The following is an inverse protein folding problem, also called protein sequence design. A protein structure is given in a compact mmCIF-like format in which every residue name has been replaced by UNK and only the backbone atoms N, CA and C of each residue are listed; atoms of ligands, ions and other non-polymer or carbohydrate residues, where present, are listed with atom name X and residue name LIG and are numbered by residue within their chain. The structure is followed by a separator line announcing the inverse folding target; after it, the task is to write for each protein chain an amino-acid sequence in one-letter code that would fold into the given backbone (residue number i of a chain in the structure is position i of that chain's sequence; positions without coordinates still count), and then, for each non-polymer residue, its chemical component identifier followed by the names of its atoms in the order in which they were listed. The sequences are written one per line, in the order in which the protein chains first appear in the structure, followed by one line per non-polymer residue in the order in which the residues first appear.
data_IF_767542236942
#
_entry.id   IF_767542236942
#
_cell.length_a   1.000
_cell.length_b   1.000
_cell.length_c   1.000
_cell.angle_alpha   90.00
_cell.angle_beta   90.00
_cell.angle_gamma   90.00
#
_symmetry.space_group_name_H-M   'P 1'
#
loop_
_entity.id
_entity.type
_entity.pdbx_description
1 polymer ?
#
# COMPACT_ATOMS: atom_id res chain seq x y z
N UNK A 1 61.98 -70.99 22.15
CA UNK A 1 61.12 -71.61 21.21
C UNK A 1 59.59 -71.01 21.96
N UNK A 2 59.35 -69.73 20.75
CA UNK A 2 58.07 -69.27 20.63
C UNK A 2 57.99 -67.44 21.42
N UNK A 3 58.41 -66.76 21.08
CA UNK A 3 57.77 -65.92 19.86
C UNK A 3 56.26 -65.94 19.81
N UNK A 4 56.16 -64.00 20.06
CA UNK A 4 54.73 -63.60 19.46
C UNK A 4 54.11 -62.29 20.31
N UNK A 5 55.00 -61.29 19.67
CA UNK A 5 54.81 -60.13 19.10
C UNK A 5 52.95 -60.24 18.77
N UNK A 6 52.89 -58.84 20.25
CA UNK A 6 51.33 -58.11 19.62
C UNK A 6 52.14 -57.11 19.31
N UNK A 7 51.44 -56.98 17.93
CA UNK A 7 51.78 -55.98 17.03
C UNK A 7 50.88 -54.98 17.07
N UNK A 8 50.35 -53.74 17.35
CA UNK A 8 49.57 -52.86 17.94
C UNK A 8 49.52 -52.05 16.26
N UNK A 9 47.88 -51.90 15.79
CA UNK A 9 47.40 -51.84 15.17
C UNK A 9 46.83 -50.04 15.49
N UNK A 10 47.29 -48.99 15.88
CA UNK A 10 46.68 -47.99 15.82
C UNK A 10 46.16 -46.91 14.53
N UNK A 11 45.15 -47.54 14.21
CA UNK A 11 44.86 -46.41 12.68
C UNK A 11 44.76 -44.75 13.29
N UNK A 12 45.89 -44.50 13.26
CA UNK A 12 45.98 -43.14 12.92
C UNK A 12 44.86 -42.40 11.72
N UNK A 13 43.26 -41.94 12.43
CA UNK A 13 42.60 -41.35 11.44
C UNK A 13 43.30 -40.16 11.41
N UNK A 14 44.14 -39.47 10.25
CA UNK A 14 44.36 -38.35 9.80
C UNK A 14 42.79 -37.53 9.42
N UNK A 15 42.36 -36.65 10.73
CA UNK A 15 41.35 -35.90 10.34
C UNK A 15 42.40 -34.64 9.71
N UNK A 16 42.05 -34.79 8.19
CA UNK A 16 42.10 -33.26 7.71
C UNK A 16 41.40 -32.46 8.05
N UNK A 17 42.19 -31.74 9.05
CA UNK A 17 41.39 -30.15 9.71
C UNK A 17 41.49 -29.64 7.96
N UNK A 18 40.16 -29.18 8.43
CA UNK A 18 39.78 -28.44 7.42
C UNK A 18 40.42 -26.83 7.38
N UNK A 19 41.23 -26.48 6.79
CA UNK A 19 42.09 -25.29 7.10
C UNK A 19 41.29 -23.98 6.30
N UNK A 20 40.08 -23.71 6.46
CA UNK A 20 38.90 -22.45 6.50
C UNK A 20 40.46 -21.43 6.42
N UNK A 21 40.80 -20.53 5.27
CA UNK A 21 41.68 -19.45 4.95
C UNK A 21 41.11 -18.45 4.62
N UNK A 22 40.95 -17.30 5.68
CA UNK A 22 40.35 -16.09 4.96
C UNK A 22 41.30 -14.90 4.53
N UNK A 23 41.15 -14.66 3.35
CA UNK A 23 42.38 -13.72 2.34
C UNK A 23 41.56 -13.24 1.14
N UNK A 24 41.96 -11.68 0.80
CA UNK A 24 41.41 -11.04 0.10
C UNK A 24 41.81 -11.54 -1.49
N UNK A 25 40.86 -11.70 -2.18
CA UNK A 25 41.13 -12.53 -3.48
C UNK A 25 41.29 -13.96 -3.46
N UNK A 26 40.72 -14.42 -2.60
CA UNK A 26 40.26 -16.44 -2.68
C UNK A 26 39.42 -16.72 -2.25
N UNK A 27 39.24 -17.69 -2.94
CA UNK A 27 38.02 -18.79 -2.60
C UNK A 27 38.14 -19.82 -1.46
N UNK A 28 37.56 -20.15 -1.05
CA UNK A 28 36.89 -21.67 0.12
C UNK A 28 36.15 -22.62 -0.33
N UNK A 29 35.33 -22.10 -2.22
CA UNK A 29 34.64 -22.90 -2.70
C UNK A 29 35.05 -22.61 -4.53
N UNK A 30 35.42 -24.02 -4.91
CA UNK A 30 35.52 -23.32 -5.94
C UNK A 30 35.12 -24.78 -7.11
N UNK A 31 33.91 -24.88 -7.82
CA UNK A 31 33.12 -26.23 -8.85
C UNK A 31 32.13 -26.75 -7.90
N UNK A 32 31.81 -27.91 -8.46
CA UNK A 32 31.17 -28.78 -8.04
C UNK A 32 31.39 -30.48 -7.73
N UNK A 33 31.66 -30.81 -6.98
CA UNK A 33 32.28 -31.88 -6.44
C UNK A 33 31.20 -33.31 -6.27
N UNK A 34 30.00 -33.21 -6.32
CA UNK A 34 28.91 -34.27 -6.61
C UNK A 34 28.37 -33.82 -5.54
N UNK A 35 27.02 -35.00 -5.45
CA UNK A 35 25.63 -34.90 -4.52
C UNK A 35 26.51 -35.75 -3.52
N UNK A 36 25.34 -35.25 -2.50
CA UNK A 36 25.44 -36.17 -1.21
C UNK A 36 24.63 -37.08 -0.87
N UNK A 37 23.16 -36.69 -1.70
CA UNK A 37 21.89 -38.12 -1.96
C UNK A 37 21.78 -38.03 -3.56
N UNK A 38 21.28 -39.24 -3.76
CA UNK A 38 20.57 -39.62 -5.06
C UNK A 38 19.94 -38.32 -5.91
N UNK A 39 18.71 -37.96 -5.14
CA UNK A 39 18.16 -36.54 -5.83
C UNK A 39 18.77 -35.54 -5.06
N UNK A 40 19.88 -35.34 -4.38
CA UNK A 40 20.43 -34.24 -3.99
C UNK A 40 20.66 -33.14 -5.15
N UNK A 41 20.64 -31.87 -4.86
CA UNK A 41 21.44 -31.22 -5.70
C UNK A 41 23.14 -31.20 -5.83
N UNK A 42 23.94 -30.72 -7.09
CA UNK A 42 25.05 -30.88 -6.95
C UNK A 42 25.82 -29.85 -5.49
N UNK A 43 26.60 -30.31 -5.11
CA UNK A 43 27.48 -29.19 -3.61
C UNK A 43 29.09 -28.67 -4.22
N UNK A 44 29.40 -27.25 -3.89
CA UNK A 44 30.11 -27.31 -4.30
C UNK A 44 31.63 -27.92 -3.15
N UNK A 45 32.70 -27.69 -4.12
CA UNK A 45 33.72 -28.44 -3.61
C UNK A 45 34.68 -27.57 -2.84
N UNK A 46 35.55 -28.04 -1.48
CA UNK A 46 35.94 -27.20 -0.67
C UNK A 46 37.50 -27.17 -0.72
N UNK A 47 37.89 -25.89 -1.51
CA UNK A 47 39.14 -26.25 -2.23
C UNK A 47 39.73 -24.57 -2.36
N UNK A 48 40.30 -24.09 -1.42
CA UNK A 48 40.95 -22.87 -1.16
C UNK A 48 41.95 -22.32 -1.82
N UNK A 49 41.42 -21.57 -2.86
CA UNK A 49 42.14 -21.55 -4.16
C UNK A 49 41.71 -19.36 -4.50
N UNK A 50 43.34 -19.29 -5.52
CA UNK A 50 42.63 -17.91 -5.57
C UNK A 50 41.48 -17.54 -6.42
N UNK A 51 40.99 -16.41 -6.63
CA UNK A 51 39.94 -16.50 -7.28
C UNK A 51 40.56 -15.98 -9.04
N UNK A 52 39.45 -16.76 -9.97
CA UNK A 52 39.99 -17.24 -11.45
C UNK A 52 39.53 -15.82 -12.02
N UNK A 53 40.38 -15.77 -13.02
CA UNK A 53 40.05 -14.79 -13.91
C UNK A 53 38.28 -15.08 -14.94
N UNK A 54 37.40 -14.64 -15.06
CA UNK A 54 36.39 -14.96 -15.41
C UNK A 54 36.54 -14.93 -17.11
N UNK A 55 36.13 -15.86 -17.90
CA UNK A 55 35.95 -15.97 -19.39
C UNK A 55 35.12 -14.56 -19.59
N UNK A 56 35.25 -14.65 -21.08
CA UNK A 56 34.13 -13.31 -21.82
C UNK A 56 32.77 -14.12 -21.80
N UNK A 57 32.05 -15.69 -21.89
CA UNK A 57 31.24 -15.91 -21.34
C UNK A 57 30.81 -16.02 -19.91
N UNK A 58 31.44 -16.32 -19.24
CA UNK A 58 30.87 -16.19 -17.65
C UNK A 58 30.71 -14.76 -17.56
N UNK A 59 31.56 -13.92 -17.96
CA UNK A 59 31.17 -12.38 -17.43
C UNK A 59 29.96 -11.93 -18.06
N UNK A 60 29.62 -12.16 -19.45
CA UNK A 60 28.33 -11.85 -19.99
C UNK A 60 27.20 -12.44 -19.22
N UNK A 61 27.59 -13.47 -19.47
CA UNK A 61 26.37 -14.67 -18.31
C UNK A 61 25.80 -13.47 -17.13
N UNK A 62 27.66 -13.58 -16.26
CA UNK A 62 27.00 -13.03 -14.84
C UNK A 62 26.63 -11.33 -14.63
N UNK A 63 26.73 -10.70 -15.91
CA UNK A 63 26.37 -9.30 -16.39
C UNK A 63 24.92 -9.10 -16.37
N UNK A 64 24.56 -9.98 -17.45
CA UNK A 64 22.91 -10.59 -17.56
C UNK A 64 22.35 -10.72 -16.27
N UNK A 65 22.73 -12.08 -15.41
CA UNK A 65 22.03 -11.90 -14.28
C UNK A 65 22.33 -10.95 -13.67
N UNK A 66 23.29 -10.88 -12.70
CA UNK A 66 23.62 -9.73 -11.49
C UNK A 66 23.28 -7.88 -11.56
N UNK A 67 23.98 -7.72 -13.30
CA UNK A 67 23.85 -6.75 -13.30
C UNK A 67 25.57 -5.90 -13.18
N UNK A 68 25.98 -6.63 -12.70
CA UNK A 68 27.31 -6.28 -12.35
C UNK A 68 28.34 -7.27 -13.17
N UNK A 69 29.18 -6.22 -13.78
CA UNK A 69 30.83 -7.37 -14.15
C UNK A 69 31.28 -7.62 -13.14
N UNK A 70 32.05 -8.73 -13.37
CA UNK A 70 32.73 -10.08 -12.69
C UNK A 70 34.59 -9.77 -13.48
N UNK A 71 35.84 -9.43 -12.98
CA UNK A 71 36.83 -9.86 -13.81
C UNK A 71 37.48 -11.13 -13.17
N UNK A 72 37.22 -10.98 -11.56
CA UNK A 72 37.94 -12.43 -11.02
C UNK A 72 36.05 -13.27 -10.36
N UNK A 73 36.35 -14.40 -10.36
CA UNK A 73 35.24 -14.83 -9.51
C UNK A 73 35.58 -16.15 -8.90
N UNK A 74 34.75 -16.36 -8.05
CA UNK A 74 34.95 -17.66 -6.82
C UNK A 74 33.97 -19.04 -7.62
N UNK A 75 33.53 -18.82 -8.81
CA UNK A 75 32.19 -19.79 -8.79
C UNK A 75 32.68 -20.52 -10.29
N UNK A 76 32.66 -21.44 -11.04
CA UNK A 76 32.51 -22.28 -12.04
C UNK A 76 31.25 -21.95 -13.55
N UNK A 77 31.30 -22.01 -14.51
CA UNK A 77 30.46 -22.01 -15.22
C UNK A 77 29.53 -22.95 -14.61
N UNK A 78 29.58 -23.87 -14.66
CA UNK A 78 28.32 -24.80 -13.97
C UNK A 78 27.43 -23.88 -12.63
N UNK A 79 28.67 -23.86 -11.66
CA UNK A 79 27.91 -22.86 -10.55
C UNK A 79 26.92 -21.74 -11.42
N UNK A 80 27.46 -21.01 -12.04
CA UNK A 80 26.49 -20.13 -12.60
C UNK A 80 25.09 -20.40 -13.36
N UNK A 81 25.21 -21.45 -14.54
CA UNK A 81 24.13 -22.09 -14.78
C UNK A 81 23.12 -22.50 -13.52
N UNK A 82 23.61 -23.08 -12.46
CA UNK A 82 22.52 -23.51 -11.13
C UNK A 82 22.27 -21.95 -10.71
N UNK A 83 23.09 -21.02 -10.85
CA UNK A 83 22.83 -19.92 -9.95
C UNK A 83 21.38 -19.25 -10.75
N UNK A 84 21.74 -18.87 -12.05
CA UNK A 84 20.42 -18.63 -12.76
C UNK A 84 19.42 -19.22 -12.55
N UNK A 85 19.64 -20.46 -12.75
CA UNK A 85 17.98 -21.86 -12.53
C UNK A 85 17.62 -21.42 -11.28
N UNK A 86 18.44 -21.36 -9.93
CA UNK A 86 17.57 -20.95 -8.77
C UNK A 86 17.42 -19.38 -8.50
N UNK A 87 17.97 -18.48 -9.40
CA UNK A 87 17.17 -17.39 -9.16
C UNK A 87 15.60 -17.26 -10.07
N UNK A 88 15.89 -17.55 -11.10
CA UNK A 88 14.70 -17.69 -11.84
C UNK A 88 13.24 -18.70 -11.79
N UNK A 89 13.48 -19.43 -10.23
CA UNK A 89 12.72 -19.85 -9.96
C UNK A 89 11.80 -19.34 -8.96
N UNK A 90 12.53 -18.60 -8.34
CA UNK A 90 12.12 -17.62 -7.49
C UNK A 90 11.99 -15.72 -8.10
N UNK A 91 11.86 -15.83 -9.02
CA UNK A 91 11.45 -14.65 -9.88
C UNK A 91 10.38 -14.56 -9.50
N UNK A 92 9.09 -15.14 -10.33
CA UNK A 92 7.92 -15.01 -10.10
C UNK A 92 7.02 -14.21 -9.01
N UNK A 93 8.21 -15.07 -7.74
CA UNK A 93 7.64 -14.35 -6.64
C UNK A 93 7.78 -12.86 -5.61
N UNK A 94 8.92 -13.12 -7.03
CA UNK A 94 9.62 -11.68 -6.20
C UNK A 94 9.47 -9.92 -7.55
N UNK A 95 8.99 -10.39 -8.20
CA UNK A 95 9.30 -9.44 -9.74
C UNK A 95 8.16 -8.42 -9.66
N UNK A 96 7.26 -8.53 -8.57
CA UNK A 96 6.45 -7.10 -8.36
C UNK A 96 6.95 -5.75 -7.65
N UNK A 97 8.15 -5.96 -7.16
CA UNK A 97 8.89 -4.99 -6.71
C UNK A 97 10.87 -5.31 -7.04
N UNK A 98 10.79 -4.41 -7.72
CA UNK A 98 12.45 -4.20 -8.39
C UNK A 98 13.44 -4.34 -7.17
N UNK A 99 13.29 -2.94 -6.45
CA UNK A 99 14.07 -3.39 -5.37
C UNK A 99 14.42 -4.74 -4.70
N UNK A 100 13.38 -5.53 -4.31
CA UNK A 100 13.30 -6.85 -3.86
C UNK A 100 14.24 -7.82 -4.50
N UNK A 101 13.89 -7.62 -5.70
CA UNK A 101 14.11 -8.68 -6.72
C UNK A 101 15.75 -8.33 -6.59
N UNK A 102 16.21 -7.17 -7.12
CA UNK A 102 17.84 -6.60 -7.59
C UNK A 102 18.67 -6.81 -6.09
N UNK A 103 17.99 -6.35 -4.84
CA UNK A 103 18.86 -6.91 -3.95
C UNK A 103 18.84 -8.64 -3.54
N UNK A 104 17.92 -9.54 -4.41
CA UNK A 104 17.99 -10.70 -3.71
C UNK A 104 18.75 -11.27 -4.62
N UNK A 105 18.89 -11.05 -6.25
CA UNK A 105 19.89 -11.35 -6.82
C UNK A 105 21.22 -10.75 -6.42
N UNK A 106 21.34 -9.41 -6.18
CA UNK A 106 22.83 -9.21 -6.14
C UNK A 106 23.15 -9.75 -4.73
N UNK A 107 22.05 -10.35 -3.33
CA UNK A 107 22.34 -10.88 -2.44
C UNK A 107 23.17 -12.42 -3.00
N UNK A 108 22.73 -13.10 -3.90
CA UNK A 108 23.30 -14.58 -3.90
C UNK A 108 24.31 -14.64 -5.14
N UNK A 109 24.14 -13.58 -6.20
CA UNK A 109 25.55 -13.47 -7.01
C UNK A 109 26.85 -12.78 -6.33
N UNK A 110 26.73 -12.00 -5.15
CA UNK A 110 27.87 -11.91 -4.19
C UNK A 110 27.77 -13.45 -3.64
N UNK A 111 26.74 -13.49 -2.92
CA UNK A 111 27.26 -15.24 -2.34
C UNK A 111 28.56 -15.95 -2.79
N UNK A 112 27.80 -16.23 -4.20
CA UNK A 112 28.36 -17.32 -5.19
C UNK A 112 29.37 -16.74 -5.78
N UNK A 113 29.66 -16.00 -6.24
CA UNK A 113 30.72 -15.43 -7.18
C UNK A 113 31.57 -14.55 -6.92
N UNK A 114 32.06 -13.82 -5.98
CA UNK A 114 32.83 -12.62 -5.30
C UNK A 114 33.85 -13.08 -5.34
N UNK A 115 34.62 -12.68 -5.99
CA UNK A 115 36.29 -13.10 -5.27
C UNK A 115 37.08 -12.72 -4.14
N UNK A 116 36.58 -12.54 -3.43
CA UNK A 116 36.53 -12.53 -1.97
C UNK A 116 35.63 -13.25 -1.04
N UNK A 117 35.35 -14.37 -1.35
CA UNK A 117 34.20 -15.39 -1.05
C UNK A 117 34.81 -15.94 0.07
N UNK A 118 36.31 -16.05 0.36
CA UNK A 118 36.97 -16.87 1.88
C UNK A 118 36.88 -15.61 2.99
N UNK A 119 36.67 -14.28 2.80
CA UNK A 119 36.53 -13.51 3.75
C UNK A 119 34.89 -13.51 4.38
N UNK A 120 34.15 -13.95 3.23
CA UNK A 120 32.75 -13.96 4.67
C UNK A 120 31.86 -15.72 4.09
N UNK A 121 32.28 -16.39 4.08
CA UNK A 121 32.55 -17.89 4.11
C UNK A 121 33.05 -18.16 4.66
N UNK A 122 32.78 -19.42 5.43
CA UNK A 122 33.20 -20.02 6.46
C UNK A 122 33.12 -21.74 6.45
N UNK A 123 33.93 -23.00 5.81
CA UNK A 123 33.67 -23.87 5.98
C UNK A 123 33.46 -24.49 7.46
N UNK A 124 32.36 -25.16 7.65
CA UNK A 124 32.32 -25.86 9.09
C UNK A 124 31.93 -27.32 8.38
N UNK A 125 31.50 -27.86 7.42
CA UNK A 125 31.47 -29.15 7.59
C UNK A 125 31.51 -29.57 5.91
N UNK A 126 32.49 -30.40 5.87
CA UNK A 126 32.31 -31.38 4.79
C UNK A 126 32.11 -32.86 4.58
N UNK A 127 31.33 -33.56 3.59
CA UNK A 127 31.23 -34.93 3.68
C UNK A 127 31.87 -35.37 1.93
N UNK A 128 32.09 -36.51 1.66
CA UNK A 128 32.17 -37.45 0.81
C UNK A 128 31.45 -37.30 0.39
N UNK A 129 30.77 -36.98 -1.29
CA UNK A 129 29.89 -37.43 -2.53
C UNK A 129 29.60 -38.36 -2.63
N UNK A 130 28.42 -39.44 -2.72
CA UNK A 130 28.18 -40.36 -2.72
C UNK A 130 28.26 -41.16 -4.64
N UNK A 131 27.90 -39.97 -5.24
CA UNK A 131 28.19 -40.32 -6.54
C UNK A 131 29.44 -40.08 -7.15
N UNK A 132 30.57 -38.95 -6.42
CA UNK A 132 31.90 -38.88 -7.07
C UNK A 132 33.01 -39.20 -6.65
N UNK A 133 32.61 -39.69 -4.99
CA UNK A 133 34.03 -39.79 -3.88
C UNK A 133 34.62 -38.75 -3.36
N UNK A 134 34.23 -37.48 -4.24
CA UNK A 134 34.99 -36.23 -3.81
C UNK A 134 34.54 -35.09 -2.94
N UNK A 135 35.56 -34.71 -2.24
CA UNK A 135 34.90 -33.90 -0.72
C UNK A 135 33.47 -33.06 -0.91
N UNK A 136 32.69 -32.94 -0.61
CA UNK A 136 32.05 -31.36 -1.15
C UNK A 136 31.36 -30.97 0.49
N UNK A 137 31.05 -29.55 0.07
CA UNK A 137 30.56 -28.85 1.34
C UNK A 137 28.96 -29.00 1.38
N UNK A 138 29.15 -29.46 3.24
CA UNK A 138 27.40 -29.55 3.11
C UNK A 138 27.24 -28.80 4.84
N UNK A 139 28.30 -27.55 5.55
CA UNK A 139 27.68 -26.71 6.20
C UNK A 139 28.95 -25.77 6.33
N UNK A 140 28.51 -24.42 5.78
CA UNK A 140 28.94 -23.25 5.92
C UNK A 140 28.44 -21.92 6.92
N UNK A 141 29.45 -21.52 7.36
CA UNK A 141 28.72 -19.55 7.78
C UNK A 141 28.96 -18.76 7.08
N UNK A 142 28.11 -18.01 6.75
CA UNK A 142 28.28 -16.94 6.26
C UNK A 142 27.86 -15.24 6.68
N UNK A 143 28.79 -14.59 7.01
CA UNK A 143 29.39 -13.52 7.55
C UNK A 143 28.64 -12.46 6.90
N UNK A 144 27.41 -11.27 7.71
CA UNK A 144 26.74 -10.38 6.61
C UNK A 144 26.59 -9.44 7.97
N UNK A 145 26.34 -8.27 7.68
CA UNK A 145 26.33 -6.78 8.76
C UNK A 145 25.01 -6.92 8.72
N UNK A 146 24.33 -6.78 9.84
CA UNK A 146 23.24 -6.89 10.40
C UNK A 146 22.15 -5.60 9.88
N UNK A 147 22.63 -4.32 9.17
CA UNK A 147 22.07 -3.22 9.03
C UNK A 147 21.36 -3.71 7.25
N UNK A 148 22.37 -4.41 6.72
CA UNK A 148 22.85 -4.81 5.23
C UNK A 148 21.25 -6.35 5.20
N UNK A 149 21.27 -7.33 6.32
CA UNK A 149 20.25 -7.76 6.35
C UNK A 149 18.88 -7.36 6.63
N UNK A 150 19.16 -6.44 7.44
CA UNK A 150 17.51 -5.73 7.88
C UNK A 150 16.93 -4.85 6.61
N UNK A 151 18.45 -4.45 5.62
CA UNK A 151 17.22 -3.99 4.25
C UNK A 151 16.75 -4.55 3.49
N UNK A 152 18.06 -6.08 3.20
CA UNK A 152 17.13 -6.72 2.59
C UNK A 152 16.01 -7.54 2.97
N UNK A 153 15.81 -7.63 4.29
CA UNK A 153 14.36 -8.01 4.61
C UNK A 153 13.54 -7.21 4.42
N UNK A 154 13.31 -5.56 5.11
CA UNK A 154 12.65 -4.72 4.53
C UNK A 154 11.86 -4.67 2.89
N UNK A 155 13.41 -5.03 2.14
CA UNK A 155 12.95 -4.25 0.71
C UNK A 155 11.79 -5.78 0.57
N UNK A 156 11.57 -6.70 0.77
CA UNK A 156 11.01 -7.56 0.41
C UNK A 156 9.59 -7.79 1.54
N UNK A 157 9.50 -8.03 2.92
CA UNK A 157 8.75 -8.24 3.89
C UNK A 157 7.09 -7.80 3.15
N UNK A 158 7.33 -6.50 2.42
CA UNK A 158 5.41 -6.34 2.07
C UNK A 158 5.08 -6.44 1.00
N UNK A 159 6.63 -6.79 -0.17
CA UNK A 159 6.01 -7.93 -1.68
C UNK A 159 4.56 -8.40 -1.55
N UNK A 160 4.09 -8.38 -2.75
CA UNK A 160 2.60 -9.35 -2.60
C UNK A 160 3.00 -10.28 -4.29
N UNK A 161 2.59 -11.76 -3.33
CA UNK A 161 2.38 -12.00 -4.62
C UNK A 161 1.42 -12.30 -6.17
N UNK A 162 1.66 -11.38 -7.24
CA UNK A 162 0.48 -10.91 -8.40
C UNK A 162 -0.44 -12.37 -8.05
N UNK A 163 -0.30 -13.80 -8.20
CA UNK A 163 -1.70 -14.42 -8.20
C UNK A 163 -2.23 -14.92 -7.39
N UNK A 164 -1.75 -14.84 -6.05
CA UNK A 164 -2.71 -15.15 -4.85
C UNK A 164 -2.94 -14.13 -3.86
N UNK A 165 -2.05 -12.72 -3.99
CA UNK A 165 -2.32 -11.81 -3.27
C UNK A 165 -1.78 -11.77 -1.57
N UNK A 166 -1.15 -13.11 -1.44
CA UNK A 166 -0.24 -13.29 -0.12
C UNK A 166 1.00 -12.62 -0.62
N UNK A 167 1.13 -12.94 0.57
CA UNK A 167 2.71 -11.72 1.11
C UNK A 167 3.90 -12.74 0.17
N UNK A 168 5.22 -12.93 -0.58
CA UNK A 168 6.07 -13.47 -1.51
C UNK A 168 6.57 -14.14 0.14
N UNK A 169 6.38 -12.73 1.06
CA UNK A 169 7.37 -13.67 1.93
C UNK A 169 7.02 -15.05 2.86
N UNK A 170 5.74 -15.56 2.59
CA UNK A 170 5.24 -16.47 3.06
C UNK A 170 5.62 -17.68 2.17
N UNK A 171 6.50 -17.30 1.22
CA UNK A 171 7.27 -18.41 -0.14
C UNK A 171 8.57 -18.26 0.09
N UNK A 172 9.26 -17.48 0.27
CA UNK A 172 10.61 -17.29 0.30
C UNK A 172 10.81 -17.20 1.93
N UNK A 173 10.11 -16.90 2.71
CA UNK A 173 11.06 -16.69 3.92
C UNK A 173 10.13 -17.33 5.22
N UNK A 174 9.01 -18.35 4.79
CA UNK A 174 8.15 -18.94 5.41
C UNK A 174 6.98 -18.27 6.46
N UNK A 175 7.04 -17.02 6.00
CA UNK A 175 6.40 -15.86 6.78
C UNK A 175 7.82 -15.32 7.75
N UNK A 176 8.51 -15.01 7.65
CA UNK A 176 9.51 -14.45 8.72
C UNK A 176 9.19 -12.89 8.62
N UNK A 177 9.24 -12.71 10.06
CA UNK A 177 8.95 -11.37 11.07
C UNK A 177 10.25 -10.50 10.97
N UNK A 178 11.57 -11.33 10.63
CA UNK A 178 12.57 -10.21 10.21
C UNK A 178 13.81 -11.12 9.99
N UNK A 179 15.13 -10.16 9.47
CA UNK A 179 16.00 -10.89 8.54
C UNK A 179 16.70 -11.97 9.34
N UNK A 180 16.67 -12.39 10.54
CA UNK A 180 17.54 -13.29 10.96
C UNK A 180 16.39 -14.40 10.87
N UNK A 181 15.09 -14.61 10.75
CA UNK A 181 14.63 -15.73 10.32
C UNK A 181 14.08 -15.87 8.73
N UNK A 182 14.23 -14.71 8.12
CA UNK A 182 14.32 -14.73 7.08
C UNK A 182 15.49 -15.65 6.27
N UNK A 183 16.84 -14.92 6.62
CA UNK A 183 17.90 -15.87 5.61
C UNK A 183 17.98 -17.16 6.75
N UNK A 184 17.94 -17.17 8.02
CA UNK A 184 17.56 -18.51 8.69
C UNK A 184 17.14 -19.41 7.31
N UNK A 185 15.50 -18.98 7.17
CA UNK A 185 14.95 -19.73 5.92
C UNK A 185 15.42 -20.34 4.88
N UNK A 186 15.79 -19.16 4.27
CA UNK A 186 17.04 -19.27 3.45
C UNK A 186 18.22 -20.26 3.10
N UNK A 187 18.48 -20.40 4.47
CA UNK A 187 19.91 -21.20 4.37
C UNK A 187 19.86 -22.87 5.17
N UNK A 188 18.43 -23.35 5.89
CA UNK A 188 18.13 -24.41 6.27
C UNK A 188 18.09 -25.46 5.25
N UNK A 189 19.04 -26.42 5.08
CA UNK A 189 18.89 -27.46 4.30
C UNK A 189 17.83 -28.11 4.32
N UNK A 190 17.04 -28.04 3.13
CA UNK A 190 15.79 -28.62 2.72
C UNK A 190 15.46 -29.32 1.35
N UNK A 191 16.33 -30.19 1.22
CA UNK A 191 16.73 -30.91 -0.11
C UNK A 191 15.25 -31.84 -0.62
N UNK A 192 14.17 -32.02 -0.13
CA UNK A 192 12.74 -32.27 -0.59
C UNK A 192 11.79 -31.06 -0.43
N UNK A 193 11.92 -29.98 -0.15
CA UNK A 193 11.34 -28.46 0.18
C UNK A 193 11.25 -27.93 -0.99
N UNK A 194 12.98 -27.93 -1.97
CA UNK A 194 13.27 -26.49 -2.42
C UNK A 194 14.17 -26.11 -1.56
N UNK A 195 14.41 -25.89 -0.56
CA UNK A 195 15.31 -24.68 -0.17
C UNK A 195 16.53 -25.32 -0.08
N UNK A 196 17.49 -24.51 1.16
CA UNK A 196 19.10 -24.83 0.33
C UNK A 196 19.27 -26.15 -0.31
N UNK A 197 20.52 -26.48 -0.72
CA UNK A 197 21.05 -27.63 -0.82
C UNK A 197 22.17 -28.59 0.32
N UNK A 198 22.72 -27.25 0.97
CA UNK A 198 23.28 -27.36 1.91
C UNK A 198 23.16 -26.65 3.04
N UNK A 199 23.54 -26.86 4.49
CA UNK A 199 23.26 -26.03 5.32
C UNK A 199 23.98 -24.60 5.39
N UNK A 200 23.45 -23.43 5.45
CA UNK A 200 24.09 -22.28 5.65
C UNK A 200 23.75 -21.09 7.11
N UNK A 201 24.41 -20.98 7.80
CA UNK A 201 24.68 -20.33 8.88
C UNK A 201 24.81 -18.80 8.59
N UNK A 202 23.65 -17.68 8.87
CA UNK A 202 23.97 -16.27 8.35
C UNK A 202 24.23 -15.74 10.09
N UNK A 203 25.67 -15.23 10.58
CA UNK A 203 26.48 -15.17 11.43
C UNK A 203 26.35 -13.84 11.20
N UNK A 204 26.47 -12.41 12.05
CA UNK A 204 25.93 -11.29 12.19
C UNK A 204 26.75 -10.40 12.84
N UNK A 205 28.23 -10.84 13.72
CA UNK A 205 29.59 -11.07 14.39
C UNK A 205 30.47 -11.99 13.68
N UNK A 206 31.31 -11.38 14.03
CA UNK A 206 32.96 -12.11 13.50
C UNK A 206 33.54 -12.15 14.81
N UNK A 207 34.35 -13.11 14.77
CA UNK A 207 34.97 -13.84 16.08
C UNK A 207 35.77 -12.75 16.77
N UNK A 208 35.93 -12.93 17.89
CA UNK A 208 37.61 -12.10 19.04
C UNK A 208 38.33 -12.31 18.14
N UNK A 209 38.59 -13.06 17.92
CA UNK A 209 40.23 -13.63 16.73
C UNK A 209 40.68 -13.16 15.74
N UNK A 210 41.38 -12.11 15.35
CA UNK A 210 41.83 -12.00 13.94
C UNK A 210 42.20 -13.11 13.09
N UNK A 211 40.81 -13.51 11.99
CA UNK A 211 40.89 -14.52 11.69
C UNK A 211 41.03 -14.21 9.94
N UNK A 212 40.82 -12.88 9.55
CA UNK A 212 40.57 -12.19 8.14
C UNK A 212 39.60 -12.35 7.56
N UNK A 213 38.48 -12.73 8.51
CA UNK A 213 36.65 -12.63 7.91
C UNK A 213 36.37 -11.30 8.26
N UNK A 214 34.96 -11.02 7.60
CA UNK A 214 34.83 -9.65 7.33
C UNK A 214 33.29 -10.19 6.67
N UNK A 215 32.05 -8.94 7.60
CA UNK A 215 30.95 -8.98 7.63
C UNK A 215 30.60 -8.48 6.00
N UNK A 216 29.93 -8.92 5.42
CA UNK A 216 29.49 -8.64 3.99
C UNK A 216 28.33 -7.17 4.40
N UNK A 217 28.61 -6.04 3.45
CA UNK A 217 28.15 -4.77 3.76
C UNK A 217 28.15 -4.38 1.92
N UNK A 218 27.47 -4.87 1.20
CA UNK A 218 27.46 -4.32 -0.13
C UNK A 218 26.11 -3.30 -0.09
N UNK A 219 25.88 -2.39 -0.80
CA UNK A 219 24.84 -1.60 -0.61
C UNK A 219 23.66 -2.38 -1.31
N UNK A 220 22.77 -2.38 -0.28
CA UNK A 220 21.21 -2.72 -0.96
C UNK A 220 20.39 -1.43 -1.66
N UNK A 221 19.18 -1.71 -2.58
CA UNK A 221 18.12 -0.54 -3.15
C UNK A 221 17.22 -0.17 -1.94
N UNK A 222 17.04 0.64 -1.77
CA UNK A 222 16.02 0.64 -0.81
C UNK A 222 14.31 0.79 -1.96
N UNK A 223 13.69 0.53 -1.19
CA UNK A 223 11.79 0.24 -2.14
C UNK A 223 11.63 1.34 -2.58
N UNK A 224 12.08 2.41 -2.63
CA UNK A 224 11.27 3.72 -2.83
C UNK A 224 12.83 4.40 -3.64
N UNK A 225 13.74 3.93 -4.51
CA UNK A 225 14.80 4.32 -4.88
C UNK A 225 14.21 4.72 -6.17
N UNK A 226 14.99 5.49 -7.17
CA UNK A 226 14.14 5.87 -8.44
C UNK A 226 14.28 5.33 -9.32
N UNK A 227 15.44 4.39 -9.41
CA UNK A 227 15.51 3.32 -10.35
C UNK A 227 14.45 1.59 -10.53
N UNK A 228 14.82 1.88 -9.21
CA UNK A 228 14.05 0.32 -8.58
C UNK A 228 13.09 -0.04 -7.70
N UNK A 229 12.18 1.53 -8.07
CA UNK A 229 11.03 1.85 -7.63
C UNK A 229 10.03 0.48 -7.65
N UNK A 230 9.34 -0.03 -6.31
CA UNK A 230 8.37 -0.83 -5.74
C UNK A 230 6.87 -0.11 -5.92
N UNK A 231 5.73 -0.91 -5.86
CA UNK A 231 4.68 0.07 -6.20
C UNK A 231 4.12 0.28 -4.64
N UNK A 232 3.57 1.10 -4.53
CA UNK A 232 3.00 1.70 -2.93
C UNK A 232 2.35 0.42 -2.36
N UNK A 233 1.77 -0.06 -3.03
CA UNK A 233 1.25 -1.50 -2.16
C UNK A 233 1.99 -2.89 -1.95
N UNK A 234 3.41 -2.67 -2.17
CA UNK A 234 4.31 -3.85 -2.17
C UNK A 234 5.45 -3.42 -1.24
N UNK A 235 5.60 -1.67 -1.22
CA UNK A 235 6.05 -1.25 -0.53
C UNK A 235 5.83 0.16 0.42
N UNK A 236 4.73 0.46 1.36
CA UNK A 236 4.74 1.57 2.14
C UNK A 236 5.63 2.46 2.10
N UNK A 237 7.20 2.58 2.28
CA UNK A 237 7.64 3.77 1.45
C UNK A 237 8.02 4.09 0.17
N UNK A 238 7.63 3.66 -0.59
CA UNK A 238 6.90 4.21 -2.02
C UNK A 238 6.07 4.96 -2.18
N UNK A 239 4.93 4.69 -0.89
CA UNK A 239 3.64 5.51 -1.38
C UNK A 239 3.85 6.77 -0.52
N UNK A 240 3.09 7.84 -1.60
CA UNK A 240 3.44 9.51 -1.43
C UNK A 240 2.25 9.71 -0.02
N UNK A 241 3.09 10.59 0.77
CA UNK A 241 2.60 11.41 1.59
C UNK A 241 1.66 11.94 1.71
N UNK A 242 0.15 11.48 1.78
CA UNK A 242 -1.19 12.29 1.38
C UNK A 242 -0.98 13.75 2.79
N UNK A 243 -1.76 14.69 2.16
CA UNK A 243 -1.88 15.82 3.40
C UNK A 243 -3.22 15.23 4.29
N UNK A 244 -3.49 15.37 5.27
CA UNK A 244 -3.91 15.08 6.39
C UNK A 244 -5.47 15.10 5.76
N UNK A 245 -6.84 14.32 5.61
CA UNK A 245 -7.90 14.70 4.89
C UNK A 245 -8.70 16.20 5.61
N UNK A 246 -9.40 16.70 5.09
CA UNK A 246 -9.63 18.07 5.44
C UNK A 246 -11.05 17.76 6.28
N UNK A 247 -10.59 17.71 7.61
CA UNK A 247 -11.76 17.64 8.80
C UNK A 247 -13.39 17.65 7.59
N UNK A 248 -14.12 16.55 7.63
CA UNK A 248 -15.21 16.69 7.44
C UNK A 248 -16.57 16.60 8.13
N UNK A 249 -16.12 16.83 9.44
CA UNK A 249 -16.31 16.54 10.81
C UNK A 249 -17.20 18.22 10.83
N UNK A 250 -16.99 18.48 10.07
CA UNK A 250 -17.12 20.66 10.63
C UNK A 250 -18.73 20.05 9.69
N UNK A 251 -19.94 19.82 11.12
CA UNK A 251 -21.29 20.27 10.45
C UNK A 251 -21.38 21.37 11.20
N UNK A 252 -22.65 22.22 10.28
CA UNK A 252 -22.75 23.67 10.32
C UNK A 252 -24.16 23.72 12.00
N UNK A 253 -23.48 24.54 12.58
CA UNK A 253 -23.96 24.67 14.31
C UNK A 253 -24.13 25.08 14.82
N UNK A 254 -25.22 26.25 15.37
CA UNK A 254 -25.47 27.40 16.34
C UNK A 254 -25.40 27.56 17.03
N UNK A 255 -24.19 27.78 17.49
CA UNK A 255 -24.12 27.39 19.43
C UNK A 255 -24.10 25.96 19.55
N UNK A 256 -24.85 25.17 20.32
CA UNK A 256 -24.61 23.82 20.47
C UNK A 256 -25.72 23.28 19.67
N UNK A 257 -26.46 23.62 18.78
CA UNK A 257 -27.72 22.90 17.80
C UNK A 257 -26.96 23.02 16.52
N UNK A 258 -26.97 22.26 15.70
CA UNK A 258 -27.43 22.00 14.50
C UNK A 258 -27.78 23.06 13.69
N UNK A 259 -27.72 23.37 12.66
CA UNK A 259 -28.37 24.27 11.46
C UNK A 259 -29.47 23.96 11.24
N UNK A 260 -30.15 22.62 11.25
CA UNK A 260 -31.48 22.32 10.76
C UNK A 260 -32.00 22.00 11.43
N UNK A 261 -32.08 21.99 13.33
CA UNK A 261 -32.91 22.17 14.37
C UNK A 261 -33.18 23.31 14.68
N UNK A 262 -32.21 24.21 14.77
CA UNK A 262 -32.13 25.51 14.68
C UNK A 262 -33.23 26.06 13.94
N UNK A 263 -32.85 25.98 12.69
CA UNK A 263 -34.12 26.40 11.96
C UNK A 263 -35.62 25.95 11.89
N UNK A 264 -35.87 24.92 12.18
CA UNK A 264 -37.17 24.33 12.58
C UNK A 264 -37.68 24.86 13.94
N UNK A 265 -36.76 25.25 14.59
CA UNK A 265 -37.68 25.54 16.00
C UNK A 265 -37.82 27.16 15.44
N UNK A 266 -37.14 27.90 14.82
CA UNK A 266 -37.50 29.13 14.18
C UNK A 266 -38.77 29.35 13.73
N UNK A 267 -38.94 28.73 12.39
CA UNK A 267 -40.21 28.18 11.74
C UNK A 267 -41.44 27.87 12.75
N UNK A 268 -40.84 27.08 13.38
CA UNK A 268 -42.43 26.31 14.54
C UNK A 268 -42.59 27.76 15.67
N UNK A 269 -41.58 28.36 15.93
CA UNK A 269 -41.92 29.61 16.83
C UNK A 269 -42.65 30.77 15.72
N UNK A 270 -42.09 31.16 14.64
CA UNK A 270 -43.24 32.01 13.95
C UNK A 270 -44.85 31.21 13.98
N UNK A 271 -44.94 30.21 13.57
CA UNK A 271 -45.88 29.79 13.37
C UNK A 271 -46.88 29.66 14.19
N UNK A 272 -46.31 29.42 15.67
CA UNK A 272 -46.94 29.84 16.81
C UNK A 272 -47.58 31.41 17.22
N UNK A 273 -46.74 32.35 17.04
CA UNK A 273 -46.43 33.94 17.01
C UNK A 273 -48.26 33.78 16.08
N UNK A 274 -47.80 33.57 14.87
CA UNK A 274 -49.03 33.77 13.96
C UNK A 274 -50.54 33.45 13.95
N UNK A 275 -50.22 32.09 14.68
CA UNK A 275 -51.65 31.43 14.90
C UNK A 275 -52.09 32.01 16.40
N UNK A 276 -51.18 32.22 16.86
CA UNK A 276 -51.92 32.58 18.70
C UNK A 276 -52.24 33.89 18.24
N UNK A 277 -51.24 34.71 17.24
CA UNK A 277 -51.96 36.21 17.13
C UNK A 277 -53.30 36.41 16.58
N UNK A 278 -52.99 35.57 15.71
CA UNK A 278 -54.50 35.22 14.70
C UNK A 278 -56.01 34.53 15.82
N UNK A 279 -55.60 33.92 16.34
CA UNK A 279 -56.57 33.70 17.21
C UNK A 279 -57.04 34.77 17.90
N UNK A 280 -55.53 35.46 18.50
CA UNK A 280 -56.33 37.04 19.72
C UNK A 280 -57.18 37.83 18.76
N UNK A 281 -56.85 38.05 17.19
CA UNK A 281 -57.00 39.03 16.19
C UNK A 281 -59.03 38.29 16.51
N UNK A 282 -59.30 37.34 16.11
CA UNK A 282 -60.44 36.74 16.03
C UNK A 282 -61.09 36.80 17.18
N UNK A 283 -60.46 36.33 18.47
CA UNK A 283 -61.36 36.86 19.64
C UNK A 283 -61.33 38.23 19.94
N UNK A 284 -60.41 38.90 19.68
CA UNK A 284 -60.98 40.93 19.67
C UNK A 284 -62.24 40.80 18.82
N UNK A 285 -62.58 40.56 17.29
CA UNK A 285 -63.34 40.99 16.49
C UNK A 285 -64.48 40.38 17.07
N UNK A 286 -65.20 38.72 17.66
CA UNK A 286 -65.42 38.35 18.62
C UNK A 286 -66.35 39.16 19.54
N UNK A 287 -65.58 39.69 20.40
CA UNK A 287 -65.61 40.18 21.79
C UNK A 287 -66.00 42.11 21.15
N UNK A 288 -65.89 42.44 19.92
CA UNK A 288 -66.36 43.86 19.70
C UNK A 288 -67.44 43.74 18.87
N UNK A 289 -67.36 42.51 18.29
CA UNK A 289 -69.53 41.85 17.66
C UNK A 289 -70.05 41.63 19.00
N UNK A 290 -69.98 41.53 20.14
CA UNK A 290 -70.56 41.06 21.09
C UNK A 290 -70.61 42.40 21.98
N UNK A 291 -70.04 43.28 22.04
CA UNK A 291 -70.34 44.32 22.26
C UNK A 291 -71.11 44.94 21.54
N UNK A 292 -71.20 45.61 20.17
CA UNK A 292 -72.39 45.74 19.59
C UNK A 292 -73.30 44.98 19.59
N UNK A 293 -73.51 44.35 19.93
CA UNK A 293 -75.01 43.08 19.98
C UNK A 293 -75.54 43.51 21.21
N UNK A 294 -74.58 43.93 22.25
CA UNK A 294 -75.24 44.00 23.46
C UNK A 294 -75.25 45.85 23.97
N UNK A 295 -74.97 46.52 23.24
CA UNK A 295 -75.83 48.37 23.40
C UNK A 295 -76.58 47.99 22.30
N UNK A 296 -77.54 47.00 21.50
CA UNK A 296 -78.68 47.03 20.64
C UNK A 296 -79.46 46.58 21.46
N UNK A 297 -79.42 45.85 22.38
CA UNK A 297 -80.49 44.79 23.16
C UNK A 297 -81.15 45.97 24.17
N UNK A 298 -81.33 47.04 24.16
CA UNK A 298 -82.48 47.54 25.06
C UNK A 298 -83.94 47.93 24.24
N UNK A 299 -83.65 47.48 23.36
CA UNK A 299 -84.66 47.90 22.47
C UNK A 299 -85.11 46.46 21.48
N UNK A 300 -86.31 45.96 21.72
CA UNK A 300 -87.24 45.27 21.29
C UNK A 300 -87.16 43.91 20.49
N UNK A 301 -88.01 42.77 20.46
CA UNK A 301 -88.09 41.18 20.84
C UNK A 301 -88.20 40.56 19.16
N UNK A 302 -87.42 39.38 19.23
CA UNK A 302 -87.52 38.52 18.26
C UNK A 302 -87.10 38.95 17.13
N UNK A 303 -85.43 38.33 16.60
CA UNK A 303 -85.49 38.49 14.97
C UNK A 303 -84.15 37.08 15.15
N UNK A 304 -84.66 35.77 14.67
CA UNK A 304 -84.02 34.78 14.34
C UNK A 304 -82.50 35.39 13.75
N UNK A 305 -81.71 35.15 14.31
CA UNK A 305 -79.68 35.46 13.87
C UNK A 305 -79.98 34.24 13.02
N UNK A 306 -80.30 33.85 11.43
CA UNK A 306 -80.08 32.84 10.52
C UNK A 306 -78.62 32.59 10.49
N UNK A 307 -77.82 31.55 10.53
CA UNK A 307 -76.49 30.90 10.56
C UNK A 307 -75.37 31.91 9.13
N UNK A 308 -76.79 31.98 8.30
CA UNK A 308 -76.27 31.71 6.82
C UNK A 308 -75.87 32.82 6.02
N UNK A 309 -76.15 33.99 7.09
CA UNK A 309 -75.38 35.59 6.70
C UNK A 309 -73.75 35.84 6.87
N UNK A 310 -73.43 35.04 7.47
CA UNK A 310 -71.63 35.55 8.36
C UNK A 310 -71.07 34.34 7.54
N UNK A 311 -71.89 33.42 6.44
CA UNK A 311 -71.38 32.76 5.51
C UNK A 311 -70.96 33.05 3.81
N UNK A 312 -72.25 34.21 3.90
CA UNK A 312 -72.02 34.83 2.70
C UNK A 312 -71.51 36.13 2.59
N UNK A 313 -71.40 36.81 3.43
CA UNK A 313 -70.83 38.49 3.40
C UNK A 313 -68.82 37.87 3.49
N UNK A 314 -68.30 36.70 3.72
CA UNK A 314 -67.47 35.78 4.20
C UNK A 314 -66.63 36.08 2.44
N UNK A 315 -67.70 35.03 1.87
CA UNK A 315 -67.85 34.71 0.41
C UNK A 315 -68.06 36.10 -0.91
N UNK A 316 -68.72 36.60 -0.42
CA UNK A 316 -68.85 37.82 -0.88
C UNK A 316 -67.79 38.83 -0.97
N UNK A 317 -66.78 39.46 0.16
CA UNK A 317 -65.89 40.13 0.46
C UNK A 317 -64.49 39.76 -0.39
N UNK A 318 -64.40 38.00 0.07
CA UNK A 318 -63.45 37.62 -0.41
C UNK A 318 -63.41 37.42 -2.14
N UNK A 319 -64.54 36.82 -2.59
CA UNK A 319 -64.91 36.94 -3.98
C UNK A 319 -64.39 38.37 -4.86
N UNK A 320 -65.10 39.53 -3.71
CA UNK A 320 -64.48 41.19 -4.50
C UNK A 320 -63.58 40.76 -4.25
N UNK A 321 -62.40 40.63 -3.14
CA UNK A 321 -61.17 40.56 -3.17
C UNK A 321 -60.44 39.90 -4.07
N UNK A 322 -60.74 38.82 -4.29
CA UNK A 322 -60.32 37.86 -5.71
C UNK A 322 -60.35 38.55 -7.19
N UNK A 323 -61.50 39.37 -6.85
CA UNK A 323 -61.64 39.81 -8.60
C UNK A 323 -60.67 40.87 -8.68
N UNK A 324 -60.55 41.89 -7.62
CA UNK A 324 -59.91 43.00 -7.55
C UNK A 324 -58.41 42.43 -7.97
N UNK A 325 -57.72 41.57 -7.13
CA UNK A 325 -56.33 41.19 -7.50
C UNK A 325 -56.16 40.65 -8.59
N UNK A 326 -57.37 39.64 -8.78
CA UNK A 326 -57.40 38.93 -10.33
C UNK A 326 -56.59 39.91 -11.83
N UNK A 327 -57.82 41.01 -11.64
CA UNK A 327 -57.70 41.63 -12.62
C UNK A 327 -56.68 42.24 -12.40
N UNK A 328 -55.84 43.07 -11.31
CA UNK A 328 -55.02 43.71 -11.33
C UNK A 328 -53.15 43.06 -11.59
N UNK A 329 -53.59 41.15 -11.69
CA UNK A 329 -52.60 40.26 -12.00
C UNK A 329 -52.67 41.05 -13.41
N UNK A 330 -54.00 40.02 -13.86
CA UNK A 330 -54.27 40.19 -15.36
C UNK A 330 -54.03 41.12 -16.27
N UNK A 331 -53.70 42.36 -16.10
CA UNK A 331 -53.11 43.89 -16.35
C UNK A 331 -51.87 44.06 -16.23
N UNK A 332 -51.42 43.28 -14.82
CA UNK A 332 -49.55 43.08 -14.64
C UNK A 332 -48.96 42.15 -15.73
N UNK A 333 -49.78 41.18 -16.53
CA UNK A 333 -49.36 40.02 -17.11
C UNK A 333 -49.42 40.59 -18.50
N UNK A 334 -50.68 41.12 -18.74
CA UNK A 334 -50.58 41.97 -19.88
C UNK A 334 -49.71 42.95 -20.47
N UNK A 335 -49.62 43.68 -19.36
CA UNK A 335 -48.28 44.73 -19.40
C UNK A 335 -47.05 43.86 -19.75
N UNK A 336 -46.52 42.96 -19.28
CA UNK A 336 -45.42 41.96 -19.43
C UNK A 336 -45.49 41.47 -20.94
N UNK A 337 -46.64 41.04 -21.39
CA UNK A 337 -47.07 40.29 -22.66
C UNK A 337 -46.56 41.33 -23.61
N UNK A 338 -47.36 42.84 -23.58
CA UNK A 338 -47.17 43.53 -24.34
C UNK A 338 -45.82 44.32 -24.66
N UNK A 339 -45.07 44.41 -23.82
CA UNK A 339 -43.67 44.56 -23.57
C UNK A 339 -42.75 43.79 -24.24
N UNK A 340 -43.13 42.51 -23.97
CA UNK A 340 -42.54 40.74 -24.87
C UNK A 340 -42.50 41.04 -26.17
N UNK A 341 -43.62 41.12 -26.03
CA UNK A 341 -44.24 41.52 -27.82
C UNK A 341 -43.79 42.71 -28.62
N UNK A 342 -43.39 43.61 -28.20
CA UNK A 342 -42.99 44.97 -28.89
C UNK A 342 -41.42 44.55 -28.74
N UNK A 343 -40.74 44.13 -28.00
CA UNK A 343 -38.92 43.75 -28.00
C UNK A 343 -39.08 42.37 -28.37
N UNK A 344 -39.38 41.46 -29.30
CA UNK A 344 -39.11 40.77 -29.10
C UNK A 344 -37.49 39.78 -29.23
N UNK A 345 -37.08 40.64 -30.10
CA UNK A 345 -35.28 40.76 -30.68
C UNK A 345 -34.10 40.24 -29.25
N UNK A 346 -34.76 41.60 -28.62
CA UNK A 346 -34.38 41.76 -27.39
C UNK A 346 -34.33 41.09 -26.07
N UNK A 347 -35.33 40.70 -25.79
CA UNK A 347 -35.62 39.49 -24.91
C UNK A 347 -35.31 38.18 -25.21
N UNK A 348 -35.25 37.83 -26.91
CA UNK A 348 -34.36 36.51 -27.26
C UNK A 348 -32.71 36.46 -26.80
N UNK A 349 -32.79 37.86 -27.26
CA UNK A 349 -30.94 38.06 -27.01
C UNK A 349 -30.86 37.69 -25.51
N UNK A 350 -31.27 38.20 -24.72
CA UNK A 350 -31.12 38.10 -23.35
C UNK A 350 -31.70 37.03 -22.88
N UNK A 351 -32.32 36.32 -23.02
CA UNK A 351 -32.59 34.64 -22.69
C UNK A 351 -31.42 33.85 -23.02
N UNK A 352 -30.94 34.02 -24.60
CA UNK A 352 -29.96 33.66 -25.33
C UNK A 352 -28.23 33.67 -24.22
N UNK A 353 -28.44 34.73 -23.83
CA UNK A 353 -27.10 35.58 -23.16
C UNK A 353 -27.38 34.13 -21.59
N UNK A 354 -28.61 34.75 -20.94
CA UNK A 354 -28.58 34.22 -19.51
C UNK A 354 -28.19 32.54 -19.87
N UNK A 355 -28.98 31.90 -21.07
CA UNK A 355 -28.98 30.51 -20.80
C UNK A 355 -27.07 30.20 -21.05
N UNK A 356 -26.20 31.34 -21.75
CA UNK A 356 -25.00 31.03 -22.28
C UNK A 356 -24.23 30.95 -20.46
N UNK A 357 -24.34 32.30 -20.00
CA UNK A 357 -23.55 32.40 -18.88
C UNK A 357 -23.98 31.81 -17.70
N UNK A 358 -24.83 30.83 -17.45
CA UNK A 358 -25.27 30.28 -16.48
C UNK A 358 -24.07 29.00 -16.51
N UNK A 359 -24.46 27.77 -17.14
CA UNK A 359 -23.48 27.16 -17.58
C UNK A 359 -21.66 27.47 -17.50
N UNK A 360 -21.47 28.64 -18.08
CA UNK A 360 -20.29 29.14 -18.25
C UNK A 360 -20.08 29.01 -16.63
N UNK A 361 -20.76 29.95 -16.16
CA UNK A 361 -20.32 30.43 -14.31
C UNK A 361 -19.92 28.97 -13.63
N UNK A 362 -20.91 28.16 -13.84
CA UNK A 362 -20.47 26.92 -13.01
C UNK A 362 -19.58 26.33 -13.17
N UNK A 363 -19.14 26.15 -14.99
CA UNK A 363 -18.00 25.79 -15.26
C UNK A 363 -16.84 26.35 -14.69
N UNK A 364 -16.84 27.67 -14.65
CA UNK A 364 -15.52 28.39 -14.24
C UNK A 364 -15.25 28.09 -12.84
N UNK A 365 -16.14 27.80 -11.83
CA UNK A 365 -16.28 27.59 -10.46
C UNK A 365 -15.97 25.89 -10.34
N UNK A 366 -15.87 25.23 -11.29
CA UNK A 366 -15.17 24.22 -11.14
C UNK A 366 -13.73 23.74 -11.44
N UNK A 367 -13.76 24.96 -12.62
CA UNK A 367 -12.13 24.80 -12.86
C UNK A 367 -11.16 25.37 -11.97
N UNK A 368 -11.74 26.14 -10.67
CA UNK A 368 -10.92 26.76 -9.78
C UNK A 368 -10.85 26.01 -8.44
N UNK A 369 -11.28 24.56 -8.64
CA UNK A 369 -11.58 23.74 -7.76
C UNK A 369 -10.00 22.77 -8.46
N UNK A 370 -9.71 22.68 -9.53
CA UNK A 370 -8.89 21.75 -9.85
C UNK A 370 -7.75 22.33 -10.46
N UNK A 371 -7.08 24.28 -10.02
CA UNK A 371 -5.97 24.41 -9.48
C UNK A 371 -5.61 24.77 -8.07
#
# INVERSE_FOLDING_TARGET
MRAICLLLLTINLAIASVSSSHKPGYCNTYGNCGKKSVFGKPLPCAEFVPAVKASQESREKLKSICGKDFDYICCSPEQIDILESNLKRVDPLISSCPACRKNFYDFFCQFSCSPNESQFVEIIKTETARDTGKEVVTEINQYVEPEMANQFFDSCKNVKFSATNGYAMDLIGGGAKNYSQFLKFLGDEKPLLGGSPYQINFVYKLPETDSGLVLRNEPLRDCNDKEYKCACTDCEESCPKLPHAKDLTKKCTVGVLPCFSFSIIIIWSCMIVLLGGYHVYLAKLKKERRRSIAEDSEDDESTMINPLFYAGLGKKRAKQFSSEIGSKIQDWFANIGYFCSKFPVQMTSLTRTNSILSPILVNGLELNKLL
#
